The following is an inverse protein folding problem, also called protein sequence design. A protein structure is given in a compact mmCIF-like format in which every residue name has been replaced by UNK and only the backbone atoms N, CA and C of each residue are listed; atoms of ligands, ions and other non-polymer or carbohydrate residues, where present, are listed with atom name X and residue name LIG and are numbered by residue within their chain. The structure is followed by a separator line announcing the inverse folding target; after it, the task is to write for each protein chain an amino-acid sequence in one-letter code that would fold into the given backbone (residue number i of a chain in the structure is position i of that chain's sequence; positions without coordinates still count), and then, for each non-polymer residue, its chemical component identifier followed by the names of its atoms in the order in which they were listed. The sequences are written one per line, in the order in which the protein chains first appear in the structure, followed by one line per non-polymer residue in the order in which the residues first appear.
data_IF_878288560831
#
_entry.id   IF_878288560831
#
_cell.length_a   1.000
_cell.length_b   1.000
_cell.length_c   1.000
_cell.angle_alpha   90.00
_cell.angle_beta   90.00
_cell.angle_gamma   90.00
#
_symmetry.space_group_name_H-M   'P 1'
#
loop_
_entity.id
_entity.type
_entity.pdbx_description
1 polymer ?
#
# COMPACT_ATOMS: atom_id res chain seq x y z
N UNK A 1 26.42 -1.55 16.63
CA UNK A 1 25.29 -1.26 16.90
C UNK A 1 25.11 -0.43 18.96
N UNK A 2 25.58 -1.56 19.79
CA UNK A 2 25.92 -0.91 21.15
C UNK A 2 26.72 0.32 21.10
N UNK A 3 28.13 0.24 20.43
CA UNK A 3 28.98 1.86 20.28
C UNK A 3 28.17 2.91 20.03
N UNK A 4 27.50 2.69 18.62
CA UNK A 4 27.25 3.55 18.13
C UNK A 4 25.44 4.30 18.45
N UNK A 5 25.44 4.07 19.88
CA UNK A 5 23.56 4.13 20.34
C UNK A 5 22.44 3.97 19.25
N UNK A 6 22.70 3.09 18.43
CA UNK A 6 21.57 2.77 17.53
C UNK A 6 20.12 2.56 18.54
N UNK A 7 19.38 2.71 18.39
CA UNK A 7 17.64 2.21 19.05
C UNK A 7 16.93 1.62 18.20
N UNK A 8 17.10 2.00 16.97
CA UNK A 8 16.05 1.72 16.30
C UNK A 8 16.83 1.25 14.92
N UNK A 9 16.56 -0.41 14.55
CA UNK A 9 17.00 -0.83 12.85
C UNK A 9 15.69 -0.82 12.22
N UNK A 10 15.84 -0.99 10.96
CA UNK A 10 14.22 -0.47 9.95
C UNK A 10 15.06 -1.64 8.75
N UNK A 11 14.59 -2.70 8.37
CA UNK A 11 14.29 -3.71 7.73
C UNK A 11 13.37 -3.61 6.55
N UNK A 12 13.71 -2.91 5.38
CA UNK A 12 12.82 -3.17 4.24
C UNK A 12 12.58 -4.34 3.35
N UNK A 13 11.57 -4.36 2.44
CA UNK A 13 11.54 -5.72 2.08
C UNK A 13 12.11 -6.98 2.27
N UNK A 14 11.92 -7.19 3.44
CA UNK A 14 11.54 -8.54 3.96
C UNK A 14 11.38 -9.47 3.53
N UNK A 15 10.52 -9.86 2.72
CA UNK A 15 10.11 -10.76 1.81
C UNK A 15 11.56 -11.41 0.78
N UNK A 16 12.17 -10.76 0.67
CA UNK A 16 13.15 -10.75 -0.12
C UNK A 16 14.82 -11.77 0.50
N UNK A 17 14.52 -11.46 1.37
CA UNK A 17 15.34 -12.48 2.82
C UNK A 17 14.07 -13.85 2.93
N UNK A 18 13.29 -13.88 2.78
CA UNK A 18 12.54 -15.07 3.18
C UNK A 18 12.56 -15.61 1.40
N UNK A 19 12.59 -15.31 0.76
CA UNK A 19 13.13 -15.91 -0.64
C UNK A 19 13.76 -16.60 -0.76
N UNK A 20 15.26 -16.21 -0.24
CA UNK A 20 16.37 -16.51 -0.48
C UNK A 20 17.24 -17.67 0.53
N UNK A 21 17.63 -18.24 -0.12
CA UNK A 21 18.28 -19.46 0.47
C UNK A 21 19.31 -19.63 1.33
N UNK A 22 19.40 -18.35 2.24
CA UNK A 22 20.20 -18.14 3.28
C UNK A 22 18.95 -17.30 4.55
N UNK A 23 17.52 -17.63 4.06
CA UNK A 23 16.81 -16.66 4.74
C UNK A 23 17.02 -17.18 6.32
N UNK A 24 16.91 -18.24 6.39
CA UNK A 24 16.94 -19.01 7.90
C UNK A 24 18.39 -18.19 8.57
N UNK A 25 19.14 -18.14 7.90
CA UNK A 25 20.56 -17.82 8.34
C UNK A 25 20.44 -15.93 9.34
N UNK A 26 19.82 -15.31 8.16
CA UNK A 26 19.56 -13.98 8.31
C UNK A 26 18.45 -13.82 9.40
N UNK A 27 17.61 -14.83 9.70
CA UNK A 27 16.65 -14.62 10.87
C UNK A 27 17.58 -15.24 12.32
N UNK A 28 18.07 -15.84 12.08
CA UNK A 28 19.10 -16.36 13.32
C UNK A 28 20.25 -15.03 13.65
N UNK A 29 20.77 -14.12 12.61
CA UNK A 29 21.32 -13.35 12.83
C UNK A 29 20.29 -11.97 13.71
N UNK A 30 19.56 -11.85 12.69
CA UNK A 30 18.18 -10.65 13.60
C UNK A 30 17.98 -10.78 14.68
N UNK A 31 17.17 -12.44 15.09
CA UNK A 31 17.42 -12.49 16.38
C UNK A 31 18.62 -12.55 17.44
N UNK A 32 19.95 -12.51 17.20
CA UNK A 32 20.63 -12.46 17.80
C UNK A 32 21.06 -10.76 17.98
N UNK A 33 20.86 -10.14 17.04
CA UNK A 33 21.14 -8.53 17.39
C UNK A 33 20.19 -8.06 18.16
N UNK A 34 18.83 -8.26 18.25
CA UNK A 34 17.72 -8.41 19.39
C UNK A 34 18.50 -8.53 20.52
N UNK A 35 18.78 -9.50 20.53
CA UNK A 35 18.70 -10.54 22.16
C UNK A 35 20.47 -9.88 22.73
N UNK A 36 21.20 -9.44 21.48
CA UNK A 36 22.36 -8.91 22.51
C UNK A 36 22.55 -7.79 22.43
N UNK A 37 22.10 -6.74 21.78
CA UNK A 37 22.21 -5.62 21.67
C UNK A 37 20.93 -4.20 22.19
N UNK A 38 19.73 -4.96 22.59
CA UNK A 38 18.58 -4.50 22.86
C UNK A 38 18.09 -3.57 22.12
N UNK A 39 18.42 -3.62 20.25
CA UNK A 39 18.15 -2.76 19.45
C UNK A 39 16.56 -3.18 19.38
N UNK A 40 15.79 -2.48 18.88
CA UNK A 40 14.38 -2.58 18.28
C UNK A 40 14.45 -2.99 17.23
N UNK A 41 13.77 -3.46 15.87
CA UNK A 41 13.61 -3.97 14.85
C UNK A 41 12.22 -3.40 14.34
N UNK A 42 12.13 -2.93 13.15
CA UNK A 42 10.86 -3.02 12.17
C UNK A 42 10.91 -3.17 11.37
N UNK A 43 10.75 -4.25 10.77
CA UNK A 43 10.65 -4.88 9.35
C UNK A 43 9.32 -4.51 8.73
N UNK A 44 9.75 -3.81 7.30
CA UNK A 44 8.84 -3.55 6.26
C UNK A 44 9.17 -4.31 5.19
N UNK A 45 7.08 -4.84 4.96
CA UNK A 45 7.01 -5.98 3.80
C UNK A 45 5.79 -6.15 3.14
N UNK A 46 5.79 -6.63 1.85
CA UNK A 46 4.54 -6.99 1.36
C UNK A 46 3.89 -8.31 2.25
N UNK A 47 2.75 -8.44 2.28
CA UNK A 47 2.09 -9.84 3.10
C UNK A 47 2.60 -11.36 2.95
N UNK A 48 3.40 -10.98 1.80
CA UNK A 48 4.20 -12.63 1.30
C UNK A 48 4.96 -12.38 2.89
N UNK A 49 5.56 -11.31 3.74
CA UNK A 49 6.93 -11.69 4.33
C UNK A 49 6.51 -12.02 5.70
N UNK A 50 4.74 -12.68 5.69
CA UNK A 50 4.21 -13.04 7.04
C UNK A 50 4.62 -14.37 7.10
N UNK A 51 5.16 -15.13 6.10
CA UNK A 51 5.74 -16.75 5.80
C UNK A 51 7.10 -16.44 6.93
N UNK A 52 7.63 -15.30 6.67
CA UNK A 52 9.04 -15.15 7.63
C UNK A 52 8.51 -15.42 9.46
N UNK A 53 7.44 -14.99 9.54
CA UNK A 53 7.45 -14.77 10.98
C UNK A 53 6.50 -16.20 11.98
N UNK A 54 5.96 -17.14 10.85
CA UNK A 54 5.30 -18.23 10.55
C UNK A 54 6.79 -19.38 10.77
N UNK A 55 8.26 -18.79 10.07
CA UNK A 55 9.09 -19.27 10.54
C UNK A 55 9.86 -19.37 11.79
N UNK A 56 9.67 -18.28 12.45
CA UNK A 56 10.28 -17.48 13.03
C UNK A 56 9.73 -16.96 14.53
N UNK A 57 8.78 -18.04 14.97
CA UNK A 57 8.00 -17.89 16.39
C UNK A 57 8.42 -17.27 17.27
N UNK A 58 9.63 -17.45 17.82
CA UNK A 58 10.52 -16.77 18.42
C UNK A 58 10.09 -15.00 18.74
N UNK A 59 10.47 -14.31 17.25
CA UNK A 59 10.03 -13.08 16.88
C UNK A 59 8.63 -12.90 16.82
N UNK A 60 7.75 -13.21 16.33
CA UNK A 60 6.79 -12.85 15.99
C UNK A 60 5.99 -13.15 17.46
N UNK A 61 6.10 -13.57 18.42
CA UNK A 61 5.49 -13.54 19.77
C UNK A 61 5.89 -11.97 20.63
N UNK A 62 6.99 -11.35 20.05
CA UNK A 62 7.56 -10.06 20.72
C UNK A 62 7.76 -8.94 19.83
N UNK A 63 6.63 -9.31 18.28
CA UNK A 63 6.42 -8.08 17.47
C UNK A 63 4.83 -7.95 17.19
N UNK A 64 4.72 -6.26 16.99
CA UNK A 64 3.56 -6.02 16.98
C UNK A 64 3.60 -5.60 15.22
N UNK A 65 2.66 -6.45 14.98
CA UNK A 65 2.32 -6.62 13.70
C UNK A 65 1.01 -5.30 13.09
N UNK A 66 1.41 -4.67 11.82
CA UNK A 66 0.26 -3.34 11.92
C UNK A 66 0.17 -4.09 10.12
N UNK A 67 -0.72 -4.45 9.76
CA UNK A 67 -1.09 -4.14 8.39
C UNK A 67 -1.82 -2.97 7.44
N UNK A 68 -1.32 -2.82 6.50
CA UNK A 68 -1.88 -1.13 6.27
C UNK A 68 -2.37 -1.56 4.75
N UNK A 69 -3.78 -1.74 4.48
CA UNK A 69 -4.67 -1.97 3.62
C UNK A 69 -5.00 -0.87 2.67
N UNK A 70 -5.79 -0.84 2.20
CA UNK A 70 -6.34 -0.09 1.43
C UNK A 70 -7.21 1.01 2.10
N UNK A 71 -7.33 2.18 1.88
CA UNK A 71 -8.37 3.04 2.48
C UNK A 71 -9.67 3.13 2.17
N UNK A 72 -10.51 3.16 3.03
CA UNK A 72 -11.97 2.74 3.15
C UNK A 72 -11.93 4.39 2.84
N UNK A 73 -13.40 4.45 1.99
CA UNK A 73 -13.56 5.92 2.07
C UNK A 73 -14.66 6.37 2.61
N UNK A 74 -13.64 7.27 3.85
CA UNK A 74 -13.99 7.90 4.88
C UNK A 74 -13.41 9.05 5.52
N UNK A 75 -13.06 9.41 6.71
CA UNK A 75 -12.51 10.80 6.84
C UNK A 75 -11.51 10.45 6.83
N UNK A 76 -10.62 9.22 7.11
CA UNK A 76 -9.06 9.03 7.00
C UNK A 76 -8.70 9.27 5.33
N UNK A 77 -9.28 8.79 4.33
CA UNK A 77 -8.92 9.21 3.14
C UNK A 77 -9.21 10.84 2.84
N UNK A 78 -10.26 10.90 3.16
CA UNK A 78 -10.25 12.15 3.38
C UNK A 78 -9.32 13.53 3.53
N UNK A 79 -8.63 13.41 4.74
CA UNK A 79 -7.72 14.10 5.50
C UNK A 79 -6.74 13.66 4.10
N UNK A 80 -6.09 12.65 4.30
CA UNK A 80 -5.00 12.06 3.37
C UNK A 80 -4.69 12.91 2.17
N UNK A 81 -6.23 12.91 1.39
CA UNK A 81 -6.53 13.62 -0.17
C UNK A 81 -6.27 15.10 0.34
N UNK A 82 -6.91 15.95 1.06
CA UNK A 82 -6.63 17.32 1.74
C UNK A 82 -5.33 17.44 2.20
N UNK A 83 -4.69 16.72 2.84
CA UNK A 83 -3.28 17.06 2.70
C UNK A 83 -1.88 16.98 1.65
N UNK A 84 -2.26 16.35 0.99
CA UNK A 84 -1.31 16.09 -0.19
C UNK A 84 -1.99 17.03 -1.37
N UNK A 85 -3.38 17.55 -1.24
CA UNK A 85 -3.51 18.98 -2.40
C UNK A 85 -3.07 19.87 -1.88
N UNK A 86 -2.68 20.35 -0.73
CA UNK A 86 -2.50 20.92 0.13
C UNK A 86 -1.35 21.23 -0.20
N UNK A 87 -0.55 20.27 -0.33
CA UNK A 87 1.18 20.65 -1.04
C UNK A 87 1.49 20.59 -2.14
N UNK A 88 0.62 21.47 -3.11
CA UNK A 88 0.64 21.11 -4.89
C UNK A 88 1.48 22.47 -5.29
N UNK A 89 2.22 22.16 -5.86
CA UNK A 89 2.89 23.51 -6.92
C UNK A 89 2.40 24.10 -7.92
N UNK A 90 1.08 23.88 -7.92
CA UNK A 90 0.07 24.71 -9.33
C UNK A 90 0.30 26.40 -8.75
N UNK A 91 -0.03 27.09 -9.74
CA UNK A 91 -0.28 28.63 -8.83
C UNK A 91 -1.71 28.46 -8.24
N UNK A 92 -2.57 28.13 -8.82
CA UNK A 92 -3.91 27.91 -8.34
C UNK A 92 -4.20 26.47 -7.78
N UNK A 93 -4.22 26.89 -6.32
CA UNK A 93 -4.71 25.33 -5.30
C UNK A 93 -6.25 24.78 -6.12
N UNK A 94 -5.83 23.87 -5.79
CA UNK A 94 -7.46 22.90 -6.16
C UNK A 94 -8.49 23.29 -5.18
N UNK A 95 -9.23 23.00 -5.72
CA UNK A 95 -10.60 23.14 -4.70
C UNK A 95 -11.02 21.63 -4.23
N UNK A 96 -10.89 21.42 -3.04
CA UNK A 96 -10.94 19.87 -2.62
C UNK A 96 -12.44 20.05 -2.23
N UNK A 97 -13.24 19.71 -3.27
CA UNK A 97 -14.83 19.37 -3.14
C UNK A 97 -14.84 18.19 -2.79
N UNK A 98 -16.24 17.51 -2.88
CA UNK A 98 -16.53 16.06 -2.83
C UNK A 98 -16.48 15.02 -3.89
N UNK A 99 -16.54 16.43 -5.38
CA UNK A 99 -16.55 15.23 -6.38
C UNK A 99 -15.42 14.90 -6.92
N UNK A 100 -13.94 16.17 -6.13
CA UNK A 100 -12.74 15.15 -6.53
C UNK A 100 -12.19 13.93 -5.68
N UNK A 101 -12.55 14.53 -4.45
CA UNK A 101 -12.15 13.17 -3.28
C UNK A 101 -12.67 11.83 -3.98
N UNK A 102 -13.90 12.03 -4.43
CA UNK A 102 -14.99 10.61 -5.04
C UNK A 102 -14.28 10.19 -6.32
N UNK A 103 -13.75 11.35 -6.89
CA UNK A 103 -12.94 10.67 -7.91
C UNK A 103 -12.04 10.02 -7.91
N UNK A 104 -10.84 10.53 -7.08
CA UNK A 104 -9.70 9.80 -6.33
C UNK A 104 -9.88 8.42 -6.39
N UNK A 105 -10.54 8.22 -4.89
CA UNK A 105 -11.18 7.21 -4.89
C UNK A 105 -11.71 6.41 -5.65
N UNK A 106 -12.49 6.83 -6.50
CA UNK A 106 -12.78 5.70 -8.01
C UNK A 106 -12.37 5.10 -8.75
N UNK A 107 -10.89 6.54 -8.79
CA UNK A 107 -10.11 5.80 -9.47
C UNK A 107 -8.13 4.83 -8.81
N UNK A 108 -8.75 5.41 -7.45
CA UNK A 108 -7.18 4.83 -6.65
C UNK A 108 -7.81 3.08 -5.87
N UNK A 109 -9.20 3.21 -5.56
CA UNK A 109 -9.49 2.53 -4.78
C UNK A 109 -9.38 2.43 -3.66
N UNK A 110 -8.76 3.61 -3.14
CA UNK A 110 -8.19 4.17 -1.68
C UNK A 110 -6.54 3.64 -1.48
N UNK A 111 -6.26 3.33 -2.65
CA UNK A 111 -4.65 2.96 -2.83
C UNK A 111 -4.06 3.66 -2.19
N UNK A 112 -3.26 4.13 -1.27
CA UNK A 112 -2.39 5.61 -0.96
C UNK A 112 -1.33 6.08 -2.41
N UNK A 113 -0.69 4.72 -2.45
CA UNK A 113 0.44 5.11 -3.58
C UNK A 113 -0.32 5.86 -5.27
N UNK A 114 -1.19 5.20 -5.50
CA UNK A 114 -2.03 5.56 -6.54
C UNK A 114 -2.67 7.20 -6.21
N UNK A 115 -3.08 7.60 -5.51
CA UNK A 115 -3.24 8.84 -5.29
C UNK A 115 -2.43 10.02 -5.65
N UNK A 116 -1.17 9.15 -4.29
CA UNK A 116 -0.38 10.03 -4.99
C UNK A 116 0.55 10.55 -6.30
N UNK A 117 0.62 9.12 -6.96
CA UNK A 117 1.18 8.88 -8.38
C UNK A 117 0.34 10.17 -8.75
N UNK A 118 -1.01 9.49 -8.90
CA UNK A 118 -1.97 10.61 -9.92
C UNK A 118 -2.34 11.97 -9.09
N UNK A 119 -2.11 12.77 -8.14
CA UNK A 119 -1.67 13.96 -7.73
C UNK A 119 -0.57 14.68 -8.61
N UNK A 120 0.40 13.75 -8.19
CA UNK A 120 1.70 14.20 -8.97
C UNK A 120 1.85 14.44 -10.69
N UNK A 121 1.28 12.88 -11.20
CA UNK A 121 1.66 13.07 -13.16
C UNK A 121 0.44 14.61 -13.32
N UNK A 122 -0.77 14.74 -12.45
CA UNK A 122 -1.74 15.89 -12.94
C UNK A 122 -0.90 17.07 -12.63
N UNK A 123 0.04 17.11 -11.56
CA UNK A 123 0.50 18.33 -11.39
C UNK A 123 1.47 18.77 -12.90
N UNK A 124 2.48 17.49 -12.67
CA UNK A 124 3.32 17.95 -14.18
C UNK A 124 2.73 17.93 -15.28
N UNK A 125 1.86 17.51 -15.57
CA UNK A 125 0.82 18.02 -16.49
C UNK A 125 0.17 19.05 -16.59
N UNK A 126 -0.19 19.77 -15.48
CA UNK A 126 -0.56 20.79 -15.44
C UNK A 126 0.38 21.64 -15.66
N UNK A 127 1.37 22.05 -15.19
CA UNK A 127 2.82 22.86 -14.70
C UNK A 127 3.04 22.82 -16.88
N UNK A 128 3.44 21.40 -16.99
CA UNK A 128 3.89 21.93 -18.64
C UNK A 128 3.53 21.93 -19.96
N UNK A 129 1.70 21.90 -19.42
CA UNK A 129 1.27 22.61 -20.48
C UNK A 129 0.40 23.98 -20.16
N UNK A 130 0.96 24.38 -18.88
CA UNK A 130 0.70 25.37 -18.51
C UNK A 130 -0.81 26.44 -18.00
N UNK A 131 -1.35 24.95 -17.84
CA UNK A 131 -2.92 25.44 -17.26
C UNK A 131 -2.70 25.84 -15.65
N UNK A 132 -1.46 25.97 -14.49
CA UNK A 132 -1.70 26.14 -13.74
C UNK A 132 -2.71 26.07 -12.93
N UNK A 133 -3.40 24.74 -12.88
CA UNK A 133 -4.98 24.87 -12.18
C UNK A 133 -4.64 22.80 -12.03
N UNK A 134 -5.36 22.41 -10.72
CA UNK A 134 -5.53 20.85 -10.62
C UNK A 134 -6.82 20.90 -10.38
N UNK A 135 -7.32 20.06 -11.37
CA UNK A 135 -8.86 19.96 -11.26
C UNK A 135 -9.54 18.49 -12.09
N UNK A 136 -10.52 18.12 -12.11
CA UNK A 136 -11.15 16.72 -12.15
C UNK A 136 -10.50 16.53 -14.04
N UNK A 137 -10.12 17.63 -14.56
CA UNK A 137 -10.16 17.62 -15.88
C UNK A 137 -8.62 16.99 -16.23
N UNK A 138 -7.36 17.62 -15.24
CA UNK A 138 -6.55 17.50 -15.21
C UNK A 138 -6.04 15.97 -14.39
N UNK A 139 -6.96 15.23 -13.79
CA UNK A 139 -6.74 14.33 -12.99
C UNK A 139 -7.16 13.39 -14.29
N UNK A 140 -7.97 13.45 -15.59
CA UNK A 140 -8.18 12.71 -15.97
C UNK A 140 -7.44 12.24 -17.33
N UNK A 141 -6.52 13.73 -17.38
CA UNK A 141 -5.63 13.51 -18.30
C UNK A 141 -4.28 12.29 -18.08
N UNK A 142 -3.85 13.22 -16.29
CA UNK A 142 -3.39 12.10 -16.31
C UNK A 142 -3.45 10.39 -15.99
N UNK A 143 -4.74 9.86 -15.68
CA UNK A 143 -4.96 8.62 -15.23
C UNK A 143 -4.94 8.06 -16.41
N UNK A 144 -5.41 8.95 -17.72
CA UNK A 144 -5.61 8.22 -19.19
C UNK A 144 -4.01 8.26 -19.71
N UNK A 145 -3.25 8.55 -19.33
CA UNK A 145 -1.89 8.74 -20.02
C UNK A 145 -0.74 8.05 -19.49
N UNK A 146 -0.92 8.26 -17.79
CA UNK A 146 0.14 7.23 -17.41
C UNK A 146 -0.03 6.24 -15.96
N UNK A 147 -1.72 6.00 -16.08
CA UNK A 147 -1.92 5.20 -15.59
C UNK A 147 -2.27 3.48 -16.04
N UNK A 148 -2.11 3.60 -17.62
CA UNK A 148 -2.73 2.96 -18.46
C UNK A 148 -2.34 1.25 -17.88
N UNK A 149 -1.80 0.81 -17.33
CA UNK A 149 -1.14 -0.08 -16.78
C UNK A 149 -1.64 -0.93 -15.68
N UNK A 150 -2.46 -0.11 -15.09
CA UNK A 150 -3.08 0.11 -13.33
C UNK A 150 -5.07 -0.08 -14.04
N UNK A 151 -5.24 0.43 -15.14
CA UNK A 151 -6.57 0.68 -15.87
C UNK A 151 -7.32 -0.93 -15.30
N UNK A 152 -6.43 -2.17 -15.39
CA UNK A 152 -7.39 -3.82 -15.26
C UNK A 152 -7.43 -4.10 -14.05
N UNK A 153 -6.54 -3.10 -13.07
CA UNK A 153 -7.18 -3.22 -11.58
C UNK A 153 -7.29 -2.00 -10.60
N UNK A 154 -7.35 -0.93 -11.53
CA UNK A 154 -8.33 0.09 -10.28
C UNK A 154 -10.00 0.27 -11.25
N UNK A 155 -10.28 -0.45 -12.49
CA UNK A 155 -11.66 -0.22 -12.77
C UNK A 155 -12.66 -1.48 -11.57
N UNK A 156 -13.55 -0.50 -11.53
CA UNK A 156 -14.08 -2.03 -10.85
C UNK A 156 -14.67 -2.96 -11.54
N UNK A 157 -14.50 -4.24 -12.09
CA UNK A 157 -14.65 -5.47 -12.71
C UNK A 157 -16.79 -4.97 -12.57
N UNK A 158 -16.84 -4.50 -13.60
CA UNK A 158 -18.50 -4.39 -13.31
C UNK A 158 -18.59 -6.09 -13.59
N UNK A 159 -19.88 -6.58 -12.38
CA UNK A 159 -20.58 -8.07 -12.14
C UNK A 159 -21.25 -8.03 -14.16
N UNK A 160 -20.49 -8.67 -14.88
CA UNK A 160 -21.09 -9.36 -15.96
C UNK A 160 -22.33 -10.37 -15.50
N UNK A 161 -23.59 -9.70 -15.21
CA UNK A 161 -24.60 -10.63 -15.23
C UNK A 161 -24.62 -11.42 -15.91
N UNK A 162 -23.85 -12.51 -15.71
CA UNK A 162 -24.17 -13.98 -16.82
C UNK A 162 -25.96 -14.52 -16.43
N UNK A 163 -26.26 -14.96 -17.37
CA UNK A 163 -27.83 -15.66 -17.05
C UNK A 163 -27.58 -16.70 -16.20
N UNK A 164 -28.45 -16.91 -15.42
CA UNK A 164 -28.60 -18.26 -14.77
C UNK A 164 -29.11 -19.19 -15.70
N UNK A 165 -28.12 -20.41 -15.25
CA UNK A 165 -28.07 -21.84 -15.92
C UNK A 165 -28.29 -22.60 -14.53
N UNK A 166 -29.67 -22.42 -14.06
CA UNK A 166 -29.86 -23.79 -13.26
C UNK A 166 -29.09 -25.40 -13.09
N UNK A 167 -28.35 -25.34 -13.01
CA UNK A 167 -28.22 -26.92 -12.17
C UNK A 167 -27.68 -27.16 -10.60
N UNK A 168 -28.47 -28.54 -10.13
CA UNK A 168 -28.54 -28.84 -9.03
C UNK A 168 -26.84 -28.79 -8.19
N UNK A 169 -27.56 -28.78 -6.92
CA UNK A 169 -26.64 -28.66 -5.89
C UNK A 169 -25.29 -29.82 -5.55
N UNK A 170 -24.27 -29.51 -4.95
CA UNK A 170 -23.59 -30.61 -4.38
C UNK A 170 -22.72 -29.56 -3.69
N UNK A 171 -22.30 -29.55 -2.24
CA UNK A 171 -21.77 -28.76 -1.18
C UNK A 171 -20.73 -28.05 -1.47
N UNK A 172 -19.97 -27.70 -0.66
CA UNK A 172 -19.14 -26.07 -0.96
C UNK A 172 -17.62 -26.77 -0.80
N UNK A 173 -16.64 -26.38 -2.00
CA UNK A 173 -15.54 -25.71 -1.67
C UNK A 173 -15.36 -24.05 -1.62
N UNK A 174 -14.44 -23.77 -0.20
CA UNK A 174 -14.04 -22.83 0.32
C UNK A 174 -13.38 -22.42 -0.66
N UNK A 175 -13.78 -21.05 -1.48
CA UNK A 175 -13.08 -20.06 -3.12
C UNK A 175 -12.39 -18.97 -1.86
N UNK A 176 -11.48 -19.53 -1.70
CA UNK A 176 -10.43 -18.18 -1.53
C UNK A 176 -10.47 -16.87 -2.21
N UNK A 177 -11.29 -15.94 -2.34
CA UNK A 177 -11.01 -14.71 -2.86
C UNK A 177 -9.51 -13.95 -3.06
N UNK A 178 -9.13 -14.12 -3.82
CA UNK A 178 -7.90 -13.46 -3.76
C UNK A 178 -7.78 -11.99 -4.43
N UNK A 179 -8.02 -11.02 -3.23
CA UNK A 179 -8.16 -10.13 -3.95
C UNK A 179 -6.39 -9.15 -4.23
N UNK A 180 -6.10 -9.31 -5.13
CA UNK A 180 -4.05 -8.51 -5.24
C UNK A 180 -4.53 -7.28 -4.53
N UNK A 181 -4.55 -7.06 -2.97
CA UNK A 181 -4.18 -5.80 -2.24
C UNK A 181 -2.69 -5.55 -2.47
N UNK A 182 -1.56 -4.82 -2.69
CA UNK A 182 -0.67 -4.68 -2.03
C UNK A 182 -0.63 -3.95 -0.71
N UNK A 183 -0.67 -5.14 0.20
CA UNK A 183 -0.67 -4.91 1.37
C UNK A 183 0.72 -4.83 1.66
N UNK A 184 0.98 -4.08 2.73
CA UNK A 184 2.52 -3.41 3.14
C UNK A 184 2.27 -4.10 4.83
N UNK A 185 2.82 -4.80 5.29
CA UNK A 185 3.36 -5.22 6.63
C UNK A 185 4.30 -4.79 7.21
N UNK A 186 3.70 -4.05 8.41
CA UNK A 186 5.33 -3.71 9.31
C UNK A 186 5.21 -4.29 10.33
N UNK A 187 6.04 -4.73 10.85
CA UNK A 187 6.49 -5.92 11.77
C UNK A 187 7.44 -4.73 12.82
N UNK A 188 7.22 -4.06 14.05
CA UNK A 188 8.20 -4.16 14.64
C UNK A 188 8.18 -4.78 15.83
N UNK A 189 9.36 -5.02 16.58
CA UNK A 189 10.14 -6.15 17.43
C UNK A 189 10.70 -5.35 18.57
N UNK A 190 10.10 -4.81 19.67
CA UNK A 190 10.76 -4.50 20.50
C UNK A 190 10.90 -5.67 22.23
N UNK A 191 11.98 -5.15 22.73
CA UNK A 191 12.48 -6.18 23.85
C UNK A 191 11.66 -5.46 25.15
#
# INVERSE_FOLDING_TARGET
VALNHIGLLIVDEIQNVVNSKNGKTVIGTLTQLINNSGVSIAMIGTPESTIFFDQAMMLARRSLGLNYTMMEYGEEFREFCKVLLRYCYVQNLPQVDEPMLMWLYNHSSGNASVVVGLIHDAQEIAILEGLERLDISTLNIAFEKRMTMLHDFLTPKSTKTNPVKKKKADLPDVVEEHCAADLVSIYQVSM
#
